data_IF_293120556135
#
_entry.id   IF_293120556135
#
_cell.length_a   1.000
_cell.length_b   1.000
_cell.length_c   1.000
_cell.angle_alpha   90.00
_cell.angle_beta   90.00
_cell.angle_gamma   90.00
#
_symmetry.space_group_name_H-M   'P 1'
#
loop_
_entity.id
_entity.type
_entity.pdbx_description
1 polymer ?
#
# COMPACT_ATOMS: atom_id res chain seq x y z
N UNK A 1 5.05 21.73 7.47
CA UNK A 1 5.71 22.86 7.22
C UNK A 1 5.53 24.01 6.58
N UNK A 2 5.31 24.87 6.84
CA UNK A 2 5.33 26.41 6.32
C UNK A 2 5.98 26.65 5.13
N UNK A 3 6.05 26.46 3.65
CA UNK A 3 7.25 26.60 3.08
C UNK A 3 7.18 28.32 3.02
N UNK A 4 8.16 29.00 3.09
CA UNK A 4 7.99 30.37 2.52
C UNK A 4 9.40 30.95 1.62
N UNK A 5 9.00 31.55 0.27
CA UNK A 5 10.25 31.98 -0.30
C UNK A 5 11.76 32.17 -0.10
N UNK A 6 11.67 32.48 1.22
CA UNK A 6 12.84 32.61 1.77
C UNK A 6 13.39 31.56 2.37
N UNK A 7 12.71 30.59 2.28
CA UNK A 7 13.44 29.07 3.21
C UNK A 7 12.77 28.36 2.71
N UNK A 8 13.60 27.52 1.68
CA UNK A 8 12.92 26.63 0.67
C UNK A 8 13.41 25.08 1.90
N UNK A 9 11.57 24.38 1.68
CA UNK A 9 12.01 23.36 2.38
C UNK A 9 12.22 22.14 1.96
N UNK A 10 12.82 22.08 1.00
CA UNK A 10 13.27 21.13 -0.07
C UNK A 10 14.41 20.59 0.97
N UNK A 11 15.01 21.22 1.77
CA UNK A 11 16.41 20.51 2.67
C UNK A 11 16.18 19.70 3.44
N UNK A 12 15.24 20.18 4.33
CA UNK A 12 14.94 19.21 5.50
C UNK A 12 13.78 18.44 5.05
N UNK A 13 13.24 18.70 3.52
CA UNK A 13 12.35 17.35 3.48
C UNK A 13 12.68 16.16 3.27
N UNK A 14 14.17 16.24 2.38
CA UNK A 14 15.36 15.51 1.83
C UNK A 14 15.85 14.84 2.63
N UNK A 15 15.74 15.07 4.22
CA UNK A 15 16.70 14.99 4.73
C UNK A 15 15.55 14.15 5.39
N UNK A 16 14.58 14.29 6.01
CA UNK A 16 13.28 13.75 6.31
C UNK A 16 12.85 12.26 5.46
N UNK A 17 12.86 12.23 4.38
CA UNK A 17 12.77 11.50 3.33
C UNK A 17 13.86 10.18 3.54
N UNK A 18 15.13 10.89 3.32
CA UNK A 18 16.27 9.43 3.39
C UNK A 18 16.33 8.63 4.98
N UNK A 19 16.06 9.77 6.28
CA UNK A 19 15.72 9.41 7.35
C UNK A 19 14.70 7.70 7.28
N UNK A 20 13.83 8.05 6.66
CA UNK A 20 12.00 7.06 6.84
C UNK A 20 12.41 6.11 6.00
N UNK A 21 12.94 6.28 4.94
CA UNK A 21 13.47 5.49 4.08
C UNK A 21 15.01 4.09 4.71
N UNK A 22 15.52 5.11 5.31
CA UNK A 22 16.53 4.46 5.91
C UNK A 22 16.11 3.57 7.43
N UNK A 23 15.09 4.16 7.72
CA UNK A 23 14.11 3.15 8.84
C UNK A 23 13.52 2.06 8.47
N UNK A 24 12.76 2.30 7.69
CA UNK A 24 12.17 1.45 6.91
C UNK A 24 13.15 0.22 6.00
N UNK A 25 13.96 0.71 5.61
CA UNK A 25 15.35 -0.74 5.71
C UNK A 25 15.51 -1.48 6.58
N UNK A 26 15.88 -0.29 7.57
CA UNK A 26 16.51 -1.40 8.43
C UNK A 26 15.25 -2.28 9.31
N UNK A 27 14.34 -1.95 9.08
CA UNK A 27 12.94 -2.85 9.65
C UNK A 27 12.86 -3.84 8.76
N UNK A 28 12.52 -3.61 7.60
CA UNK A 28 11.86 -4.59 6.54
C UNK A 28 13.11 -5.41 5.51
N UNK A 29 14.41 -5.18 5.93
CA UNK A 29 15.28 -5.97 5.27
C UNK A 29 16.22 -7.28 6.17
N UNK A 30 15.85 -7.08 7.82
CA UNK A 30 16.27 -8.07 8.59
C UNK A 30 14.85 -8.97 8.40
N UNK A 31 13.73 -8.68 8.39
CA UNK A 31 12.20 -9.31 8.93
C UNK A 31 12.51 -10.20 7.62
N UNK A 32 12.58 -9.48 6.09
CA UNK A 32 12.70 -10.27 5.09
C UNK A 32 13.59 -11.53 5.21
N UNK A 33 15.11 -11.04 5.15
CA UNK A 33 15.93 -12.49 5.02
C UNK A 33 15.15 -13.05 6.56
N UNK A 34 15.41 -12.82 8.00
CA UNK A 34 15.08 -13.37 8.65
C UNK A 34 13.80 -14.84 8.49
N UNK A 35 12.82 -13.88 7.90
CA UNK A 35 11.65 -14.74 7.80
C UNK A 35 11.74 -15.67 6.98
N UNK A 36 12.77 -15.57 5.78
CA UNK A 36 12.77 -16.51 4.80
C UNK A 36 13.73 -17.81 4.81
N UNK A 37 14.96 -16.96 5.86
CA UNK A 37 15.27 -17.97 6.64
C UNK A 37 14.68 -18.96 7.56
N UNK A 38 14.08 -18.91 8.10
CA UNK A 38 12.68 -19.77 9.11
C UNK A 38 12.19 -19.85 8.18
N UNK A 39 11.69 -19.84 7.58
CA UNK A 39 10.46 -20.26 6.69
C UNK A 39 10.34 -21.08 5.34
N UNK A 40 11.71 -20.27 5.07
CA UNK A 40 11.95 -20.53 3.04
C UNK A 40 10.69 -21.52 2.43
N UNK A 41 10.48 -22.92 2.37
CA UNK A 41 9.50 -23.32 1.18
C UNK A 41 8.89 -23.38 2.00
N UNK A 42 7.96 -23.13 3.69
CA UNK A 42 7.45 -23.36 3.91
C UNK A 42 6.23 -22.75 4.06
N UNK A 43 6.12 -21.31 3.21
CA UNK A 43 5.17 -20.65 3.11
C UNK A 43 4.43 -21.01 2.01
N UNK A 44 3.03 -21.11 2.50
CA UNK A 44 2.22 -21.49 1.80
C UNK A 44 2.07 -20.46 0.39
N UNK A 45 2.02 -21.09 -0.52
CA UNK A 45 1.47 -20.04 -1.55
C UNK A 45 0.70 -18.82 -1.78
N UNK A 46 -0.57 -19.39 -0.87
CA UNK A 46 -1.98 -17.93 -0.93
C UNK A 46 -1.50 -17.48 0.84
N UNK A 47 -0.30 -17.72 1.51
CA UNK A 47 -0.49 -17.01 2.44
C UNK A 47 0.82 -16.18 3.37
N UNK A 48 0.17 -15.04 4.07
CA UNK A 48 1.23 -14.41 4.97
C UNK A 48 2.11 -15.32 5.26
N UNK A 49 3.56 -14.18 5.82
CA UNK A 49 4.23 -15.48 6.51
C UNK A 49 3.85 -15.47 7.74
N UNK A 50 2.99 -14.23 8.32
CA UNK A 50 2.03 -14.58 9.71
C UNK A 50 0.95 -15.79 9.54
N UNK A 51 0.75 -16.35 8.81
CA UNK A 51 -0.40 -17.31 8.33
C UNK A 51 1.12 -18.81 8.43
N UNK A 52 2.27 -18.82 7.98
CA UNK A 52 3.22 -19.65 8.18
C UNK A 52 3.29 -19.88 9.97
N UNK A 53 3.56 -18.92 10.21
CA UNK A 53 3.73 -18.84 11.84
C UNK A 53 3.29 -18.92 12.71
N UNK A 54 1.66 -18.49 12.54
CA UNK A 54 0.31 -19.77 12.72
C UNK A 54 0.21 -21.15 12.58
N UNK A 55 0.82 -21.72 11.41
CA UNK A 55 0.84 -22.98 11.40
C UNK A 55 1.88 -23.71 11.70
N UNK A 56 3.15 -23.42 11.71
CA UNK A 56 3.74 -24.19 12.05
C UNK A 56 4.22 -23.63 13.80
N UNK A 57 4.43 -22.55 14.32
CA UNK A 57 4.53 -22.16 15.67
C UNK A 57 3.61 -22.45 16.22
N UNK A 58 2.24 -22.32 16.09
CA UNK A 58 1.20 -22.71 17.69
C UNK A 58 1.20 -23.59 18.55
N UNK A 59 2.31 -24.67 18.46
CA UNK A 59 2.42 -25.29 19.19
C UNK A 59 3.59 -25.03 20.33
N UNK A 60 4.51 -24.71 19.23
CA UNK A 60 5.75 -24.63 19.95
C UNK A 60 6.12 -22.84 20.99
N UNK A 61 5.52 -22.08 20.58
CA UNK A 61 5.42 -20.88 20.69
C UNK A 61 4.07 -20.39 22.17
N UNK A 62 4.92 -19.57 23.15
CA UNK A 62 3.59 -19.53 24.17
C UNK A 62 2.61 -19.01 23.81
N UNK A 63 1.38 -19.17 24.33
CA UNK A 63 0.17 -18.62 24.03
C UNK A 63 -0.23 -17.11 24.30
N UNK A 64 0.33 -16.41 25.24
CA UNK A 64 1.05 -15.59 25.50
C UNK A 64 1.39 -14.31 24.23
N UNK A 65 2.78 -14.80 23.94
CA UNK A 65 3.18 -14.38 22.30
C UNK A 65 2.73 -14.47 21.36
N UNK A 66 1.55 -15.01 21.14
CA UNK A 66 0.80 -15.05 20.05
C UNK A 66 -0.29 -14.27 20.20
N UNK A 67 -0.82 -13.81 21.23
CA UNK A 67 -2.13 -13.45 21.69
C UNK A 67 -1.45 -11.62 21.77
N UNK A 68 -0.04 -11.40 21.99
CA UNK A 68 0.51 -10.33 21.93
C UNK A 68 0.47 -9.52 20.44
N UNK A 69 1.43 -10.49 19.58
CA UNK A 69 1.69 -10.83 18.22
C UNK A 69 0.02 -9.87 17.40
N UNK A 70 -1.05 -10.88 17.84
CA UNK A 70 -2.48 -10.66 17.13
C UNK A 70 -2.96 -9.24 17.89
N UNK A 71 -2.67 -8.78 18.86
CA UNK A 71 -3.31 -7.72 19.48
C UNK A 71 -2.62 -6.30 18.66
N UNK A 72 -0.99 -7.03 18.59
CA UNK A 72 -0.27 -5.58 17.55
C UNK A 72 -0.70 -5.52 16.11
N UNK A 73 -1.07 -6.47 15.44
CA UNK A 73 -1.54 -6.44 14.47
C UNK A 73 -3.47 -5.68 14.24
N UNK A 74 -3.69 -6.18 15.21
CA UNK A 74 -5.26 -5.57 15.08
C UNK A 74 -5.07 -4.24 15.61
N UNK A 75 -3.91 -3.53 16.33
CA UNK A 75 -3.96 -1.93 16.62
C UNK A 75 -3.07 -1.29 15.20
N UNK A 76 -2.74 -1.63 14.89
CA UNK A 76 -1.90 -1.69 13.44
C UNK A 76 -2.80 -1.36 12.28
N UNK A 77 -3.54 -2.44 12.22
CA UNK A 77 -5.27 -2.47 11.26
C UNK A 77 -6.08 -1.85 11.69
N UNK A 78 -6.05 -1.61 12.92
CA UNK A 78 -7.45 -0.20 13.09
C UNK A 78 -6.42 1.22 12.65
N UNK A 79 -5.40 1.11 13.21
CA UNK A 79 -4.57 2.61 12.83
C UNK A 79 -4.61 2.94 11.56
N UNK A 80 -3.91 2.06 11.06
CA UNK A 80 -3.87 2.28 9.04
C UNK A 80 -4.69 2.52 8.24
N UNK A 81 -6.46 1.62 9.14
CA UNK A 81 -7.75 1.95 8.75
C UNK A 81 -8.04 3.47 8.30
N UNK A 82 -7.63 4.22 9.93
CA UNK A 82 -7.94 5.79 9.92
C UNK A 82 -6.76 6.74 9.11
N UNK A 83 -5.62 6.25 8.73
CA UNK A 83 -4.72 7.01 8.38
C UNK A 83 -5.42 6.76 6.94
N UNK A 84 -5.23 6.08 6.13
CA UNK A 84 -5.72 5.75 4.85
C UNK A 84 -7.17 6.18 4.29
N UNK A 85 -7.87 6.19 5.17
CA UNK A 85 -9.34 6.71 5.00
C UNK A 85 -9.60 7.98 5.29
N UNK A 86 -8.53 9.11 5.67
CA UNK A 86 -8.60 10.30 6.18
C UNK A 86 -8.57 10.96 4.20
N UNK A 87 -7.64 10.94 3.47
CA UNK A 87 -7.65 11.51 2.10
C UNK A 87 -9.02 10.92 1.07
N UNK A 88 -9.63 9.97 1.49
CA UNK A 88 -10.74 9.65 0.67
C UNK A 88 -12.16 10.60 1.56
N UNK A 89 -12.08 10.59 2.90
CA UNK A 89 -13.50 11.31 3.18
C UNK A 89 -12.89 12.75 2.90
N UNK A 90 -11.69 13.52 2.71
CA UNK A 90 -11.62 14.70 2.80
C UNK A 90 -12.11 14.81 0.86
N UNK A 91 -11.81 13.61 0.11
CA UNK A 91 -12.01 13.71 -1.11
C UNK A 91 -13.77 13.47 -1.67
N UNK A 92 -14.59 12.93 -0.91
CA UNK A 92 -15.76 12.99 -0.55
C UNK A 92 -16.48 14.28 -0.22
N UNK A 93 -16.09 14.43 0.82
CA UNK A 93 -16.17 15.68 1.55
C UNK A 93 -16.20 17.59 0.15
N UNK A 94 -14.69 17.13 -0.39
CA UNK A 94 -14.84 18.04 -1.34
C UNK A 94 -15.73 18.19 -2.35
N UNK A 95 -15.65 16.80 -2.76
CA UNK A 95 -17.02 16.49 -3.86
C UNK A 95 -18.46 16.97 -3.73
N UNK A 96 -18.70 16.85 -2.41
CA UNK A 96 -19.78 17.57 -1.96
C UNK A 96 -20.11 18.52 -1.62
N UNK A 97 -18.85 19.53 -1.30
CA UNK A 97 -18.98 20.94 -0.91
C UNK A 97 -18.68 21.62 -2.34
N UNK A 98 -17.77 21.02 -3.34
CA UNK A 98 -17.74 21.19 -4.69
C UNK A 98 -19.36 21.58 -5.68
N UNK A 99 -20.24 20.71 -5.16
CA UNK A 99 -21.66 20.34 -5.93
C UNK A 99 -22.57 21.40 -5.24
N UNK A 100 -22.47 20.93 -4.10
CA UNK A 100 -23.46 21.74 -3.09
C UNK A 100 -23.28 22.90 -2.71
N UNK A 101 -22.18 23.99 -2.77
CA UNK A 101 -21.80 24.50 -2.55
C UNK A 101 -22.25 25.76 -0.83
N UNK A 102 -22.21 24.24 0.22
CA UNK A 102 -22.33 24.48 1.38
C UNK A 102 -21.37 23.81 2.12
N UNK A 103 -21.42 24.07 3.22
CA UNK A 103 -20.34 23.22 4.51
C UNK A 103 -20.78 21.81 4.44
N UNK A 104 -20.24 20.83 4.41
CA UNK A 104 -20.42 19.62 4.83
C UNK A 104 -20.77 19.67 6.57
N UNK A 105 -22.23 19.46 6.82
CA UNK A 105 -23.06 18.94 7.80
C UNK A 105 -22.33 17.71 8.73
N UNK A 106 -21.93 18.06 10.24
CA UNK A 106 -21.50 16.82 11.29
C UNK A 106 -22.24 15.84 10.70
N UNK A 107 -23.66 15.08 10.65
CA UNK A 107 -24.18 14.54 10.72
C UNK A 107 -24.03 13.90 9.35
N UNK A 108 -23.51 14.30 8.07
CA UNK A 108 -23.39 14.08 6.58
C UNK A 108 -21.68 13.73 7.04
N UNK A 109 -21.47 13.77 7.42
CA UNK A 109 -19.81 13.37 7.36
C UNK A 109 -19.68 12.06 8.32
N UNK A 110 -20.56 11.99 9.26
CA UNK A 110 -21.11 10.47 10.06
C UNK A 110 -20.82 9.75 9.43
N UNK A 111 -22.07 10.13 8.37
CA UNK A 111 -22.78 9.23 7.16
C UNK A 111 -22.12 8.73 6.16
N UNK A 112 -20.99 9.79 5.94
CA UNK A 112 -20.36 9.10 4.97
C UNK A 112 -19.00 8.25 4.71
N UNK A 113 -18.69 8.50 6.42
CA UNK A 113 -17.79 7.37 7.32
C UNK A 113 -18.24 6.18 7.52
N UNK A 114 -19.48 6.20 7.68
CA UNK A 114 -20.20 4.55 7.76
C UNK A 114 -20.60 3.85 6.89
N UNK A 115 -20.69 4.78 5.74
CA UNK A 115 -21.55 3.82 4.29
C UNK A 115 -19.74 3.83 3.87
N UNK A 116 -18.81 4.16 3.85
CA UNK A 116 -17.72 4.02 3.71
C UNK A 116 -16.73 2.80 4.24
N UNK A 117 -16.88 2.87 5.74
CA UNK A 117 -16.87 1.65 6.59
C UNK A 117 -17.48 0.31 6.07
N UNK A 118 -18.82 0.47 5.89
CA UNK A 118 -19.76 -0.64 5.43
C UNK A 118 -19.55 -1.19 4.23
N UNK A 119 -19.31 -0.66 3.08
CA UNK A 119 -18.78 -0.89 1.48
C UNK A 119 -17.05 -1.66 2.55
N UNK A 120 -16.69 -1.11 2.86
CA UNK A 120 -15.41 -1.73 2.53
C UNK A 120 -15.86 -3.47 3.74
N UNK A 121 -15.85 -3.32 4.96
CA UNK A 121 -16.91 -4.22 5.22
C UNK A 121 -17.58 -5.17 4.40
N UNK A 122 -18.68 -5.06 3.60
CA UNK A 122 -19.22 -5.67 2.50
C UNK A 122 -18.36 -6.55 1.67
N UNK A 123 -17.61 -5.42 0.69
CA UNK A 123 -16.31 -5.84 0.04
C UNK A 123 -15.50 -7.17 0.48
N UNK A 124 -15.18 -6.99 1.80
CA UNK A 124 -14.68 -7.97 1.91
C UNK A 124 -14.59 -9.06 2.98
N UNK A 125 -16.39 -9.64 3.23
CA UNK A 125 -16.95 -10.41 3.20
C UNK A 125 -17.32 -11.08 1.86
N UNK A 126 -17.91 -10.18 0.81
CA UNK A 126 -17.95 -11.04 -0.52
C UNK A 126 -17.09 -10.97 -1.32
N UNK A 127 -15.78 -10.82 -0.96
CA UNK A 127 -14.61 -11.48 -1.94
C UNK A 127 -13.18 -11.51 -0.91
N UNK A 128 -13.65 -12.73 -0.48
CA UNK A 128 -12.29 -13.43 0.32
C UNK A 128 -11.21 -13.09 -0.95
N UNK A 129 -11.12 -13.20 -1.60
CA UNK A 129 -10.00 -13.76 -2.60
C UNK A 129 -9.31 -11.92 -2.83
N UNK A 130 -9.90 -11.10 -2.21
CA UNK A 130 -9.43 -10.02 -2.59
C UNK A 130 -7.26 -9.73 -2.33
N UNK A 131 -6.93 -10.82 -1.40
CA UNK A 131 -5.56 -11.13 -1.28
C UNK A 131 -5.15 -11.40 -2.34
N UNK A 132 -5.48 -11.87 -3.28
CA UNK A 132 -4.82 -12.44 -4.42
C UNK A 132 -4.91 -11.55 -5.69
N UNK A 133 -5.43 -10.45 -5.67
CA UNK A 133 -5.40 -9.53 -6.43
C UNK A 133 -4.64 -8.58 -5.96
N UNK A 134 -4.03 -8.04 -4.63
CA UNK A 134 -3.37 -7.26 -4.14
C UNK A 134 -2.06 -6.93 -4.71
N UNK A 135 -1.27 -8.35 -5.75
CA UNK A 135 0.03 -8.49 -6.37
C UNK A 135 -0.79 -7.17 -7.99
N UNK A 136 -2.06 -7.33 -8.42
CA UNK A 136 -2.63 -6.35 -9.78
C UNK A 136 -2.84 -5.38 -9.42
N UNK A 137 -3.15 -4.99 -7.93
CA UNK A 137 -3.93 -3.62 -7.59
C UNK A 137 -2.68 -2.73 -7.71
N UNK A 138 -1.71 -3.37 -6.87
CA UNK A 138 -0.36 -2.87 -6.73
C UNK A 138 0.65 -2.70 -8.46
N UNK A 139 0.72 -3.87 -8.96
CA UNK A 139 0.92 -3.28 -10.25
C UNK A 139 0.14 -2.15 -11.10
N UNK A 140 -0.56 -2.05 -10.92
CA UNK A 140 -1.63 -1.01 -11.83
C UNK A 140 -1.09 0.72 -11.21
N UNK A 141 -0.70 0.74 -9.45
CA UNK A 141 -0.38 1.91 -9.32
C UNK A 141 1.01 2.25 -9.25
N UNK A 142 1.60 1.17 -9.79
CA UNK A 142 3.55 1.49 -9.61
C UNK A 142 3.75 2.79 -11.13
N UNK A 143 2.82 2.61 -11.95
CA UNK A 143 2.86 3.75 -12.71
C UNK A 143 2.62 4.81 -12.29
N UNK A 144 2.13 5.32 -11.36
CA UNK A 144 1.69 6.38 -10.77
C UNK A 144 2.20 6.78 -9.33
N UNK A 145 2.94 5.87 -9.15
CA UNK A 145 3.82 6.60 -8.10
C UNK A 145 5.52 6.22 -8.22
N UNK A 146 5.88 5.96 -9.20
CA UNK A 146 7.29 5.36 -9.76
C UNK A 146 7.41 5.91 -10.95
N UNK A 147 6.62 5.79 -12.11
CA UNK A 147 7.21 6.70 -13.56
C UNK A 147 6.54 7.83 -13.62
N UNK A 148 5.43 8.41 -13.04
CA UNK A 148 4.83 9.64 -13.19
C UNK A 148 5.43 10.89 -12.66
N UNK A 149 6.23 10.86 -11.33
CA UNK A 149 6.86 12.00 -10.84
C UNK A 149 8.15 12.04 -11.46
N UNK A 150 9.07 11.15 -12.32
CA UNK A 150 9.96 11.17 -13.29
C UNK A 150 10.27 11.26 -14.91
N UNK A 151 8.70 11.17 -15.25
CA UNK A 151 8.01 12.31 -16.61
C UNK A 151 7.73 13.31 -16.25
N UNK A 152 6.50 13.68 -15.28
CA UNK A 152 6.63 15.17 -14.63
C UNK A 152 7.73 15.98 -14.07
N UNK A 153 8.83 15.40 -13.64
CA UNK A 153 9.77 16.23 -13.63
C UNK A 153 11.26 16.57 -14.90
N UNK A 154 11.03 15.35 -15.56
CA UNK A 154 11.61 15.65 -17.28
C UNK A 154 11.16 16.80 -17.83
N UNK A 155 9.75 16.46 -18.17
CA UNK A 155 8.74 17.90 -18.68
C UNK A 155 9.01 19.19 -17.86
N UNK A 156 8.98 19.63 -16.26
CA UNK A 156 9.09 20.55 -15.94
C UNK A 156 10.19 20.94 -15.90
N UNK A 157 11.09 20.12 -15.35
CA UNK A 157 12.42 21.23 -15.33
C UNK A 157 13.70 21.20 -16.43
N UNK A 158 13.01 20.48 -17.61
CA UNK A 158 13.70 20.08 -19.21
C UNK A 158 15.27 20.56 -18.62
N UNK A 159 15.53 19.33 -18.19
CA UNK A 159 17.10 19.27 -18.44
C UNK A 159 18.08 19.07 -19.55
N UNK A 160 18.99 19.34 -19.45
CA UNK A 160 20.13 19.28 -20.79
C UNK A 160 20.13 17.50 -21.04
N UNK A 161 19.73 17.41 -22.80
CA UNK A 161 20.12 16.08 -23.15
C UNK A 161 21.07 15.58 -23.01
N UNK A 162 20.86 14.06 -22.45
CA UNK A 162 22.44 13.54 -22.01
C UNK A 162 22.75 13.66 -20.93
N UNK A 163 22.15 14.46 -20.23
CA UNK A 163 22.79 14.82 -18.82
C UNK A 163 22.56 13.39 -18.00
N UNK A 164 23.49 13.46 -16.76
CA UNK A 164 23.16 12.43 -15.47
C UNK A 164 21.93 12.46 -15.15
N UNK A 165 21.57 13.73 -15.01
CA UNK A 165 19.65 13.44 -14.26
C UNK A 165 18.46 13.30 -15.23
N UNK A 166 18.92 13.30 -16.45
CA UNK A 166 18.28 13.27 -17.06
C UNK A 166 18.07 11.33 -17.67
N UNK A 167 19.14 10.61 -17.52
CA UNK A 167 19.65 9.31 -17.96
C UNK A 167 18.80 8.63 -16.86
N UNK A 168 18.95 9.34 -15.81
CA UNK A 168 18.27 8.72 -14.23
C UNK A 168 16.92 8.68 -14.01
N UNK A 169 16.09 9.99 -14.56
CA UNK A 169 15.14 9.66 -14.51
C UNK A 169 14.30 8.82 -15.60
N UNK A 170 14.65 9.00 -16.86
CA UNK A 170 14.54 8.03 -17.97
C UNK A 170 14.43 6.64 -17.77
N UNK A 171 15.34 5.98 -17.08
CA UNK A 171 15.42 5.12 -16.66
C UNK A 171 14.85 4.47 -15.49
N UNK A 172 14.29 5.03 -13.73
CA UNK A 172 13.11 4.88 -13.19
C UNK A 172 12.22 4.73 -13.85
N UNK A 173 12.00 5.59 -14.53
CA UNK A 173 10.39 5.67 -15.32
C UNK A 173 9.98 4.76 -15.99
N UNK A 174 11.17 3.98 -16.90
CA UNK A 174 11.41 2.80 -17.68
C UNK A 174 11.04 1.24 -16.93
N UNK A 175 12.13 1.73 -16.00
CA UNK A 175 11.30 0.54 -15.10
C UNK A 175 10.80 0.47 -14.23
N UNK A 176 10.40 1.72 -13.62
CA UNK A 176 8.47 1.41 -13.04
C UNK A 176 7.43 0.97 -13.71
N UNK A 177 7.62 1.62 -15.18
CA UNK A 177 6.55 0.89 -16.47
C UNK A 177 6.88 -0.71 -16.20
N UNK A 178 8.14 -1.24 -16.27
CA UNK A 178 8.45 -2.70 -16.67
C UNK A 178 8.05 -3.39 -15.43
N UNK A 179 8.31 -3.00 -14.48
CA UNK A 179 8.23 -3.68 -12.82
C UNK A 179 6.35 -3.56 -13.08
N UNK A 180 5.83 -2.08 -13.43
CA UNK A 180 4.09 -2.51 -13.45
C UNK A 180 3.72 -3.41 -14.65
N UNK A 181 4.30 -3.62 -15.55
CA UNK A 181 4.38 -4.81 -16.50
C UNK A 181 3.91 -5.93 -15.89
N UNK A 182 5.22 -6.76 -15.28
CA UNK A 182 5.22 -7.71 -14.83
C UNK A 182 4.68 -8.29 -13.51
N UNK A 183 4.42 -6.83 -12.76
CA UNK A 183 3.55 -7.49 -11.86
C UNK A 183 2.19 -7.66 -12.02
N UNK A 184 1.45 -6.89 -13.40
CA UNK A 184 0.24 -7.19 -13.66
C UNK A 184 -0.31 -8.32 -14.56
N UNK A 185 1.05 -9.41 -15.36
CA UNK A 185 0.91 -10.34 -15.71
C UNK A 185 1.22 -11.20 -14.82
N UNK A 186 2.10 -11.46 -13.87
CA UNK A 186 1.90 -11.91 -12.79
C UNK A 186 1.02 -11.82 -11.92
N UNK A 187 0.32 -11.14 -11.35
CA UNK A 187 -1.54 -11.05 -11.04
C UNK A 187 -1.95 -11.72 -11.79
N UNK A 188 -1.92 -11.07 -13.10
CA UNK A 188 -3.53 -12.43 -14.18
C UNK A 188 -2.57 -13.51 -14.02
N UNK A 189 -1.66 -13.97 -14.26
CA UNK A 189 -1.33 -15.51 -13.72
C UNK A 189 -1.75 -16.09 -12.78
N UNK A 190 -1.56 -15.60 -11.47
CA UNK A 190 -2.08 -15.81 -10.44
C UNK A 190 -3.58 -16.23 -10.49
N UNK A 191 -4.65 -15.33 -10.80
CA UNK A 191 -5.96 -14.96 -11.10
C UNK A 191 -6.50 -16.44 -12.33
N UNK A 192 -5.54 -16.49 -13.21
CA UNK A 192 -6.16 -17.92 -13.81
C UNK A 192 -5.51 -19.15 -13.58
N UNK A 193 -4.49 -19.55 -12.62
CA UNK A 193 -4.02 -20.37 -11.89
C UNK A 193 -4.96 -20.75 -10.79
N UNK A 194 -5.20 -19.48 -9.80
CA UNK A 194 -6.17 -19.93 -8.84
C UNK A 194 -7.34 -20.15 -9.04
N UNK A 195 -7.76 -20.05 -10.44
CA UNK A 195 -9.11 -20.69 -10.96
C UNK A 195 -10.34 -20.70 -10.60
N UNK A 196 -10.87 -19.05 -10.43
CA UNK A 196 -12.09 -18.63 -10.06
C UNK A 196 -13.10 -19.21 -9.83
N UNK A 197 -12.91 -20.27 -8.47
CA UNK A 197 -14.05 -20.92 -7.96
C UNK A 197 -14.24 -19.76 -7.08
N UNK A 198 -15.03 -18.67 -7.75
CA UNK A 198 -16.10 -17.80 -7.24
C UNK A 198 -17.00 -18.09 -6.13
N UNK A 199 -16.25 -18.20 -5.03
CA UNK A 199 -16.98 -18.55 -3.35
C UNK A 199 -17.72 -17.12 -3.09
N UNK A 200 -18.75 -16.70 -3.55
CA UNK A 200 -19.23 -15.86 -2.95
C UNK A 200 -19.60 -16.27 -1.54
N UNK A 201 -19.45 -15.37 -0.74
CA UNK A 201 -20.49 -15.64 0.78
C UNK A 201 -19.16 -17.04 1.04
N UNK A 202 -17.91 -17.55 1.29
CA UNK A 202 -17.49 -17.93 1.81
C UNK A 202 -16.17 -17.84 2.14
N UNK A 203 -15.94 -17.11 3.25
CA UNK A 203 -14.83 -17.01 3.92
C UNK A 203 -13.92 -18.15 4.98
N UNK A 204 -12.92 -18.64 4.18
CA UNK A 204 -11.99 -19.77 4.68
C UNK A 204 -11.29 -18.90 5.62
#
# INVERSE_FOLDING_TARGET
MPSSEKHPSQVPMWRGVQFAYLLIAMCLFPLAVGGYWAYGHLIPANGSVLTALFAFHSQDVSRSVLALISIFVIINAVSSFQLYGMPMFDDMESAYTTRCKKACPWWLRSIFRAIFGFVCFFIAVALPFLGSFTGLIGGIALPITFAHPCFMWLKVKKPKKYSLSWWVNWGLGLLGMALSGILIAAGLYVVIDTGVKISFFNPQ
#
